data_IF_845540041799
#
_entry.id   IF_845540041799
#
_cell.length_a   1.000
_cell.length_b   1.000
_cell.length_c   1.000
_cell.angle_alpha   90.00
_cell.angle_beta   90.00
_cell.angle_gamma   90.00
#
_symmetry.space_group_name_H-M   'P 1'
#
loop_
_entity.id
_entity.type
_entity.pdbx_description
1 polymer ?
#
# COMPACT_ATOMS: atom_id res chain seq x y z
N UNK A 1 -23.45 7.15 8.76
CA UNK A 1 -23.17 5.83 9.11
C UNK A 1 -23.55 4.30 8.77
N UNK A 2 -22.45 4.24 8.14
CA UNK A 2 -22.74 2.62 7.96
C UNK A 2 -22.63 1.58 8.94
N UNK A 3 -23.88 0.70 9.31
CA UNK A 3 -23.72 -0.03 10.19
C UNK A 3 -23.46 -1.55 10.27
N UNK A 4 -21.72 -1.62 10.27
CA UNK A 4 -21.09 -2.37 10.37
C UNK A 4 -21.77 -3.90 10.80
N UNK A 5 -22.73 -4.01 10.89
CA UNK A 5 -23.59 -5.35 11.29
C UNK A 5 -24.32 -5.53 9.95
N UNK A 6 -24.59 -4.99 8.86
CA UNK A 6 -24.89 -4.83 7.75
C UNK A 6 -24.01 -5.59 6.87
N UNK A 7 -22.79 -5.62 7.13
CA UNK A 7 -21.70 -6.74 6.55
C UNK A 7 -21.60 -8.01 6.70
N UNK A 8 -21.88 -8.36 5.51
CA UNK A 8 -22.39 -10.04 5.07
C UNK A 8 -21.11 -10.81 5.70
N UNK A 9 -21.49 -12.06 6.12
CA UNK A 9 -19.79 -13.06 6.45
C UNK A 9 -19.69 -13.89 5.75
N UNK A 10 -19.09 -13.77 4.76
CA UNK A 10 -19.02 -14.81 4.18
C UNK A 10 -17.61 -16.19 4.51
N UNK A 11 -18.49 -16.81 4.72
CA UNK A 11 -17.39 -18.20 5.46
C UNK A 11 -16.34 -18.89 4.55
N UNK A 12 -16.77 -18.27 3.09
CA UNK A 12 -16.38 -18.42 1.46
C UNK A 12 -14.57 -17.58 1.95
N UNK A 13 -14.21 -17.16 2.54
CA UNK A 13 -12.94 -15.93 2.70
C UNK A 13 -12.03 -16.68 3.30
N UNK A 14 -12.12 -17.17 4.06
CA UNK A 14 -11.23 -17.77 4.57
C UNK A 14 -10.44 -19.15 3.69
N UNK A 15 -11.15 -19.85 3.08
CA UNK A 15 -10.47 -20.59 2.27
C UNK A 15 -9.20 -20.52 1.15
N UNK A 16 -9.56 -18.78 0.87
CA UNK A 16 -8.96 -18.57 -0.23
C UNK A 16 -7.51 -17.46 0.56
N UNK A 17 -7.23 -17.00 1.30
CA UNK A 17 -6.13 -16.47 1.81
C UNK A 17 -4.79 -17.85 1.60
N UNK A 18 -3.83 -16.95 0.58
CA UNK A 18 -3.06 -17.84 0.33
C UNK A 18 -1.66 -18.15 1.30
N UNK A 19 -2.37 -17.21 2.71
CA UNK A 19 -1.24 -17.88 3.95
C UNK A 19 -2.40 -18.27 5.05
N UNK A 20 -2.03 -19.13 5.95
CA UNK A 20 -2.77 -19.79 6.34
C UNK A 20 -2.29 -19.30 8.35
N UNK A 21 -2.33 -17.75 8.29
CA UNK A 21 -1.24 -16.83 9.21
C UNK A 21 -2.99 -16.37 10.07
N UNK A 22 -2.79 -16.77 11.52
CA UNK A 22 -3.71 -16.51 12.22
C UNK A 22 -3.54 -15.09 13.07
N UNK A 23 -4.74 -13.97 13.11
CA UNK A 23 -4.88 -12.67 13.54
C UNK A 23 -4.37 -13.11 15.23
N UNK A 24 -3.74 -12.04 15.54
CA UNK A 24 -2.98 -11.47 16.45
C UNK A 24 -4.45 -10.98 18.08
N UNK A 25 -5.47 -10.82 16.94
CA UNK A 25 -7.17 -10.19 18.01
C UNK A 25 -8.07 -10.69 17.61
N UNK A 26 -8.65 -10.22 17.39
CA UNK A 26 -10.19 -10.00 16.40
C UNK A 26 -10.09 -10.06 15.29
N UNK A 27 -10.62 -10.76 14.52
CA UNK A 27 -10.50 -10.04 13.17
C UNK A 27 -12.30 -10.63 12.60
N UNK A 28 -12.58 -9.38 11.71
CA UNK A 28 -13.63 -9.81 11.09
C UNK A 28 -13.62 -9.27 9.34
N UNK A 29 -14.57 -10.36 8.80
CA UNK A 29 -14.64 -10.93 7.48
C UNK A 29 -15.68 -9.86 6.78
N UNK A 30 -15.63 -9.78 5.31
CA UNK A 30 -17.04 -9.04 5.07
C UNK A 30 -16.56 -8.95 3.50
N UNK A 31 -17.70 -8.84 2.59
CA UNK A 31 -17.99 -8.77 1.12
C UNK A 31 -18.75 -6.84 1.18
N UNK A 32 -17.97 -6.42 0.37
CA UNK A 32 -18.15 -4.95 -0.10
C UNK A 32 -19.12 -5.16 -1.74
N UNK A 33 -20.17 -4.90 -1.94
CA UNK A 33 -20.66 -5.15 -3.54
C UNK A 33 -20.42 -3.71 -4.09
N UNK A 34 -20.28 -3.87 -5.42
CA UNK A 34 -19.94 -3.32 -6.38
C UNK A 34 -21.02 -3.43 -7.30
N UNK A 35 -20.99 -2.39 -8.53
CA UNK A 35 -21.76 -3.14 -10.01
C UNK A 35 -21.17 -4.21 -10.30
N UNK A 36 -21.91 -5.09 -10.22
CA UNK A 36 -21.64 -6.78 -11.01
C UNK A 36 -21.00 -7.28 -10.26
N UNK A 37 -19.79 -7.03 -9.57
CA UNK A 37 -18.95 -7.67 -8.37
C UNK A 37 -19.13 -7.68 -7.15
N UNK A 38 -18.26 -8.26 -6.10
CA UNK A 38 -17.85 -7.91 -4.61
C UNK A 38 -16.95 -8.37 -4.65
N UNK A 39 -16.31 -7.47 -3.59
CA UNK A 39 -14.77 -7.45 -2.81
C UNK A 39 -14.73 -7.62 -1.81
N UNK A 40 -14.13 -8.28 -1.00
CA UNK A 40 -13.56 -9.32 -0.04
C UNK A 40 -12.92 -7.49 1.05
N UNK A 41 -13.19 -7.70 2.12
CA UNK A 41 -12.40 -6.70 2.86
C UNK A 41 -12.43 -7.58 4.61
N UNK A 42 -11.53 -7.09 4.88
CA UNK A 42 -10.69 -7.29 6.65
C UNK A 42 -10.57 -6.67 7.29
N UNK A 43 -11.57 -6.16 8.90
CA UNK A 43 -11.15 -5.40 9.72
C UNK A 43 -10.39 -6.28 10.91
N UNK A 44 -8.75 -5.92 11.05
CA UNK A 44 -8.17 -6.45 12.15
C UNK A 44 -8.85 -5.44 13.47
N UNK A 45 -9.22 -5.73 14.56
CA UNK A 45 -9.82 -4.64 15.29
C UNK A 45 -9.03 -4.57 16.92
N UNK A 46 -8.67 -3.80 17.32
CA UNK A 46 -8.16 -4.29 18.38
C UNK A 46 -9.21 -4.07 19.87
N UNK A 47 -8.03 -5.28 20.63
CA UNK A 47 -8.83 -6.35 21.48
C UNK A 47 -9.19 -5.43 22.72
N UNK A 48 -8.88 -4.41 22.87
CA UNK A 48 -9.13 -4.00 23.90
C UNK A 48 -10.68 -2.28 23.43
N UNK A 49 -11.17 -2.78 22.36
CA UNK A 49 -11.99 -1.64 21.88
C UNK A 49 -12.52 -2.42 20.47
N UNK A 50 -13.13 -3.86 20.40
CA UNK A 50 -13.38 -5.02 19.16
C UNK A 50 -14.09 -4.42 18.20
N UNK A 51 -15.17 -3.51 18.87
CA UNK A 51 -16.29 -2.54 18.14
C UNK A 51 -15.84 -1.65 17.59
N UNK A 52 -14.93 -1.05 17.82
CA UNK A 52 -13.90 0.65 17.07
C UNK A 52 -14.22 0.52 15.92
N UNK A 53 -13.99 1.49 15.37
CA UNK A 53 -13.67 1.33 13.88
C UNK A 53 -12.33 1.76 14.00
N UNK A 54 -11.61 1.16 12.20
CA UNK A 54 -10.20 1.46 12.70
C UNK A 54 -10.19 1.96 12.13
N UNK A 55 -8.95 2.94 12.84
CA UNK A 55 -7.81 4.10 12.36
C UNK A 55 -7.21 3.91 10.61
N UNK A 56 -6.83 2.91 10.31
CA UNK A 56 -5.79 2.55 9.94
C UNK A 56 -6.20 1.68 8.29
N UNK A 57 -6.70 2.06 7.11
CA UNK A 57 -6.63 1.97 6.08
C UNK A 57 -5.80 1.29 5.25
N UNK A 58 -5.30 0.08 4.84
CA UNK A 58 -4.33 -0.59 4.55
C UNK A 58 -4.73 -1.21 3.00
N UNK A 59 -4.03 -1.01 2.05
CA UNK A 59 -4.12 -1.02 0.01
C UNK A 59 -2.79 -2.05 -0.02
N UNK A 60 -3.13 -3.43 -0.56
CA UNK A 60 -2.11 -3.79 -1.37
C UNK A 60 -1.42 -3.56 -2.58
N UNK A 61 -0.52 -4.56 -2.80
CA UNK A 61 0.10 -4.44 -4.13
C UNK A 61 -0.82 -5.12 -5.40
N UNK A 62 0.32 -4.71 -6.74
CA UNK A 62 -0.32 -5.26 -7.56
C UNK A 62 -0.48 -6.86 -7.34
N UNK A 63 -1.30 -7.60 -8.51
CA UNK A 63 -0.86 -9.09 -8.19
C UNK A 63 -1.45 -9.83 -7.14
N UNK A 64 -1.45 -9.30 -6.10
CA UNK A 64 -1.80 -9.66 -4.75
C UNK A 64 -3.17 -9.16 -3.94
N UNK A 65 -3.30 -9.53 -3.09
CA UNK A 65 -4.66 -9.58 -1.90
C UNK A 65 -3.90 -8.93 -0.63
N UNK A 66 -5.25 -8.60 0.25
CA UNK A 66 -4.68 -8.32 1.76
C UNK A 66 -4.03 -8.73 2.75
N UNK A 67 -4.27 -10.25 2.47
CA UNK A 67 -3.04 -10.85 3.19
C UNK A 67 -1.62 -10.46 3.15
N UNK A 68 -0.85 -10.19 1.96
CA UNK A 68 0.23 -10.00 1.83
C UNK A 68 0.54 -9.02 3.08
N UNK A 69 -0.14 -8.01 3.21
CA UNK A 69 0.13 -7.25 4.49
C UNK A 69 0.17 -7.80 5.91
N UNK A 70 0.33 -8.44 6.14
CA UNK A 70 -0.09 -9.66 7.24
C UNK A 70 0.98 -9.93 8.06
N UNK A 71 2.32 -9.79 7.85
CA UNK A 71 3.51 -9.30 8.29
C UNK A 71 3.96 -8.19 8.91
N UNK A 72 3.06 -7.35 8.28
CA UNK A 72 2.88 -6.14 9.11
C UNK A 72 1.97 -5.30 9.76
N UNK A 73 0.20 -5.83 9.43
CA UNK A 73 -0.89 -5.84 10.22
C UNK A 73 -1.29 -6.23 11.17
N UNK A 74 -0.24 -7.95 11.39
CA UNK A 74 -0.54 -8.37 12.68
C UNK A 74 0.15 -8.14 13.87
N UNK A 75 1.20 -7.73 13.39
CA UNK A 75 2.13 -7.13 14.75
C UNK A 75 1.91 -5.59 15.37
N UNK A 76 1.29 -5.00 14.14
CA UNK A 76 0.30 -4.00 14.35
C UNK A 76 -1.10 -3.77 15.30
N UNK A 77 -1.57 -4.86 15.16
CA UNK A 77 -3.22 -5.44 15.62
C UNK A 77 -2.38 -5.57 17.42
N UNK A 78 -1.44 -6.54 17.45
CA UNK A 78 -0.49 -6.85 18.63
C UNK A 78 -0.29 -5.73 19.49
N UNK A 79 -0.08 -4.47 18.52
CA UNK A 79 0.12 -3.09 19.00
C UNK A 79 -1.09 -2.45 19.93
N UNK A 80 -2.63 -3.18 19.55
CA UNK A 80 -3.47 -2.39 19.63
C UNK A 80 -3.89 -1.70 18.54
N UNK A 81 -3.26 -1.42 17.65
CA UNK A 81 -3.59 -0.74 15.67
C UNK A 81 -4.87 -1.37 15.09
N UNK A 82 -6.08 -0.93 15.20
CA UNK A 82 -6.93 -1.51 14.29
C UNK A 82 -7.20 -1.03 12.59
N UNK A 83 -6.99 -2.03 11.94
CA UNK A 83 -7.08 -1.47 10.55
C UNK A 83 -8.20 -2.21 9.70
N UNK A 84 -9.07 -1.72 8.82
CA UNK A 84 -9.06 -2.19 7.45
C UNK A 84 -8.21 -2.29 6.28
N UNK A 85 -8.55 -3.59 5.88
CA UNK A 85 -7.84 -3.88 4.46
C UNK A 85 -8.84 -5.00 3.55
N UNK A 86 -8.53 -4.85 2.37
CA UNK A 86 -9.76 -5.32 1.22
C UNK A 86 -8.64 -5.38 0.05
N UNK A 87 -9.47 -6.35 -0.47
CA UNK A 87 -9.33 -6.74 -2.15
C UNK A 87 -9.71 -5.65 -3.26
N UNK A 88 -8.96 -5.51 -4.05
CA UNK A 88 -8.37 -4.69 -5.49
C UNK A 88 -9.18 -5.94 -6.57
N UNK A 89 -9.58 -5.57 -7.56
CA UNK A 89 -10.59 -6.15 -8.72
C UNK A 89 -9.22 -6.57 -9.49
N UNK A 90 -9.38 -7.48 -10.12
CA UNK A 90 -8.58 -7.67 -11.18
C UNK A 90 -6.73 -8.41 -10.80
N UNK A 91 -6.75 -8.53 -9.41
CA UNK A 91 -5.24 -8.73 -8.93
C UNK A 91 -5.33 -9.63 -8.10
N UNK A 92 -6.14 -10.81 -7.90
CA UNK A 92 -6.64 -11.81 -6.92
C UNK A 92 -7.33 -12.56 -7.55
N UNK A 93 -7.38 -14.06 -7.50
CA UNK A 93 -8.74 -14.95 -8.18
C UNK A 93 -10.20 -14.55 -6.68
N UNK A 94 -10.53 -13.85 -6.07
CA UNK A 94 -11.51 -13.45 -5.24
C UNK A 94 -12.45 -12.77 -6.19
N UNK A 95 -12.49 -12.30 -6.97
CA UNK A 95 -13.30 -12.14 -8.23
C UNK A 95 -13.41 -12.84 -9.63
N UNK A 96 -14.38 -12.50 -10.35
CA UNK A 96 -14.13 -13.04 -11.78
C UNK A 96 -13.46 -12.08 -12.62
N UNK A 97 -13.17 -10.72 -12.07
CA UNK A 97 -13.04 -9.57 -13.05
C UNK A 97 -11.57 -10.15 -13.56
N UNK A 98 -11.10 -10.02 -14.87
CA UNK A 98 -9.77 -10.33 -14.97
C UNK A 98 -9.25 -8.95 -15.08
N UNK A 99 -7.59 -8.80 -15.08
CA UNK A 99 -6.95 -8.00 -15.02
C UNK A 99 -6.90 -6.86 -15.67
N UNK A 100 -7.28 -7.20 -17.15
CA UNK A 100 -7.51 -6.48 -18.24
C UNK A 100 -8.50 -5.50 -18.51
N UNK A 101 -9.90 -6.52 -17.49
CA UNK A 101 -11.31 -5.40 -17.79
C UNK A 101 -11.32 -4.41 -16.65
N UNK A 102 -10.54 -4.63 -15.64
CA UNK A 102 -9.92 -3.29 -14.94
C UNK A 102 -8.56 -2.14 -15.10
N UNK A 103 -8.66 -0.81 -14.37
CA UNK A 103 -7.66 -0.27 -14.21
C UNK A 103 -7.23 0.11 -12.78
N UNK A 104 -6.28 1.37 -12.70
CA UNK A 104 -6.02 1.51 -11.53
C UNK A 104 -6.79 2.66 -11.20
N UNK A 105 -7.85 3.17 -12.04
CA UNK A 105 -9.18 3.97 -11.78
C UNK A 105 -10.22 3.65 -10.92
N UNK A 106 -9.71 2.11 -11.64
CA UNK A 106 -11.26 1.49 -10.91
C UNK A 106 -11.07 1.05 -9.12
N UNK A 107 -10.03 0.47 -9.14
CA UNK A 107 -9.15 0.25 -7.93
C UNK A 107 -9.18 1.19 -7.32
N UNK A 108 -8.99 2.73 -7.64
CA UNK A 108 -9.01 4.05 -6.69
C UNK A 108 -10.47 4.08 -6.38
N UNK A 109 -11.07 3.78 -7.20
CA UNK A 109 -12.88 3.98 -6.45
C UNK A 109 -13.47 3.08 -5.66
N UNK A 110 -12.24 1.38 -5.89
CA UNK A 110 -12.63 1.06 -4.88
C UNK A 110 -12.15 1.15 -3.64
N UNK A 111 -10.95 1.66 -3.55
CA UNK A 111 -10.22 1.85 -2.19
C UNK A 111 -10.96 3.45 -2.04
N UNK A 112 -11.89 4.58 -2.32
CA UNK A 112 -12.09 5.41 -1.71
C UNK A 112 -13.78 4.56 -1.35
N UNK A 113 -14.58 3.90 -1.96
CA UNK A 113 -15.60 3.70 -0.99
C UNK A 113 -14.87 2.26 0.25
N UNK A 114 -14.51 2.14 0.53
CA UNK A 114 -13.93 1.40 1.52
C UNK A 114 -13.52 2.26 2.45
N UNK A 115 -12.97 3.56 2.35
CA UNK A 115 -12.66 4.89 2.52
C UNK A 115 -13.76 5.04 3.96
N UNK A 116 -15.02 5.07 2.62
CA UNK A 116 -16.40 5.83 2.96
C UNK A 116 -16.63 4.57 4.24
N UNK A 117 -16.55 3.69 4.32
CA UNK A 117 -17.26 2.34 4.90
C UNK A 117 -16.30 2.98 6.24
N UNK A 118 -14.83 3.67 6.56
CA UNK A 118 -14.76 4.29 7.87
C UNK A 118 -15.11 5.80 8.29
N UNK A 119 -15.61 6.52 7.09
CA UNK A 119 -16.07 7.59 7.60
C UNK A 119 -14.78 8.66 7.83
N UNK A 120 -15.27 9.21 9.16
CA UNK A 120 -14.20 10.23 9.43
C UNK A 120 -13.29 9.58 10.46
N UNK A 121 -13.22 8.44 10.86
CA UNK A 121 -12.75 7.60 12.07
C UNK A 121 -11.27 7.29 11.33
N UNK A 122 -10.79 6.82 10.11
CA UNK A 122 -9.52 6.63 10.15
C UNK A 122 -8.79 8.21 9.50
N UNK A 123 -7.63 8.18 9.73
CA UNK A 123 -6.28 9.30 10.04
C UNK A 123 -5.52 9.27 9.15
N UNK A 124 -5.10 7.39 9.47
CA UNK A 124 -4.17 6.60 8.79
C UNK A 124 -4.26 5.90 7.21
N UNK A 125 -3.43 6.61 6.32
CA UNK A 125 -3.44 5.24 4.92
C UNK A 125 -2.34 4.75 4.90
N UNK A 126 -2.28 3.20 4.57
CA UNK A 126 -1.03 2.37 4.37
C UNK A 126 -1.43 1.58 2.77
N UNK A 127 -0.17 1.76 2.67
CA UNK A 127 0.06 1.70 0.83
C UNK A 127 1.42 0.82 0.69
N UNK A 128 1.28 -0.88 -0.53
CA UNK A 128 2.33 -1.27 -0.49
C UNK A 128 2.42 -1.05 -1.77
N UNK A 129 3.89 -0.67 -3.36
CA UNK A 129 3.73 -1.08 -4.43
C UNK A 129 2.71 -0.18 -5.20
N UNK A 130 1.98 -0.62 -5.88
CA UNK A 130 0.65 -0.20 -6.43
C UNK A 130 -0.23 0.65 -5.53
N UNK A 131 -0.40 -0.27 -4.16
CA UNK A 131 -1.56 0.67 -3.08
C UNK A 131 -0.94 1.91 -2.53
N UNK A 132 0.32 1.86 -2.93
CA UNK A 132 1.13 3.13 -2.59
C UNK A 132 0.45 4.33 -3.27
N UNK A 133 0.81 4.38 -4.50
CA UNK A 133 0.20 5.06 -5.46
C UNK A 133 -1.13 5.19 -5.50
N UNK A 134 -2.54 4.46 -4.93
CA UNK A 134 -3.57 4.32 -4.50
C UNK A 134 -3.55 4.80 -3.34
N UNK A 135 -2.97 5.09 -1.64
CA UNK A 135 -3.02 5.32 -0.55
C UNK A 135 -2.85 7.17 -0.66
N UNK A 136 -1.57 7.52 -1.43
CA UNK A 136 -1.25 9.07 -1.93
C UNK A 136 -3.30 9.18 -2.05
N UNK A 137 -3.40 9.14 -3.52
CA UNK A 137 -4.98 9.55 -3.84
C UNK A 137 -5.73 9.27 -3.08
N UNK A 138 -6.26 8.66 -1.90
CA UNK A 138 -6.90 8.30 -0.77
C UNK A 138 -6.74 9.09 -0.10
N UNK A 139 -5.50 9.77 0.39
CA UNK A 139 -5.16 10.63 1.24
C UNK A 139 -5.51 11.90 0.74
N UNK A 140 -5.61 12.25 -0.71
CA UNK A 140 -5.32 13.53 -1.24
C UNK A 140 -7.19 13.62 -1.00
N UNK A 141 -7.84 12.56 -1.36
CA UNK A 141 -9.53 12.74 -1.47
C UNK A 141 -9.82 12.81 0.28
N UNK A 142 -9.21 12.35 1.00
CA UNK A 142 -9.52 12.80 2.75
C UNK A 142 -8.82 13.53 3.17
N UNK A 143 -8.18 14.76 2.65
CA UNK A 143 -7.06 15.36 3.52
C UNK A 143 -7.57 15.90 4.31
N UNK A 144 -9.06 16.15 4.83
CA UNK A 144 -9.69 16.52 6.03
C UNK A 144 -9.71 15.63 7.11
N UNK A 145 -9.37 14.44 6.96
CA UNK A 145 -9.14 13.49 8.04
C UNK A 145 -7.84 12.97 8.33
N UNK A 146 -7.42 12.15 6.77
CA UNK A 146 -5.85 11.67 6.85
C UNK A 146 -4.59 12.91 7.39
N UNK A 147 -4.08 11.95 8.52
CA UNK A 147 -2.89 12.77 9.28
C UNK A 147 -1.77 12.18 8.52
N UNK A 148 -1.55 11.30 8.31
CA UNK A 148 -0.27 10.07 8.28
C UNK A 148 -0.86 9.35 6.85
N UNK A 149 0.65 8.92 6.63
CA UNK A 149 0.61 8.10 5.66
C UNK A 149 1.94 7.20 5.37
N UNK A 150 1.35 5.96 5.50
CA UNK A 150 2.85 5.25 5.76
C UNK A 150 2.82 4.36 3.95
N UNK A 151 3.89 4.44 3.53
CA UNK A 151 4.47 3.82 2.14
C UNK A 151 5.46 2.87 2.21
N UNK A 152 5.11 1.41 2.29
CA UNK A 152 6.02 0.15 1.50
C UNK A 152 6.32 0.60 0.25
N UNK A 153 7.88 0.64 -0.07
CA UNK A 153 7.97 -0.13 -1.41
C UNK A 153 6.94 1.43 -2.64
N UNK A 154 6.89 2.54 -2.42
CA UNK A 154 5.74 2.78 -3.21
C UNK A 154 6.32 3.06 -4.85
N UNK A 155 4.91 2.79 -5.48
CA UNK A 155 5.02 3.38 -7.20
C UNK A 155 4.43 4.28 -7.30
N UNK A 156 4.87 5.06 -8.16
CA UNK A 156 3.92 6.77 -8.37
C UNK A 156 3.49 6.16 -9.95
N UNK A 157 2.76 6.94 -10.19
CA UNK A 157 1.97 6.99 -11.82
C UNK A 157 1.41 8.21 -12.19
N UNK A 158 1.78 8.77 -13.54
CA UNK A 158 0.81 9.28 -14.06
C UNK A 158 -0.23 9.75 -14.17
N UNK A 159 -0.85 11.08 -13.85
CA UNK A 159 -2.36 10.83 -14.08
C UNK A 159 -3.31 9.88 -15.38
N UNK A 160 -2.74 10.13 -16.36
CA UNK A 160 -3.01 9.20 -17.87
C UNK A 160 -3.14 7.60 -17.78
N UNK A 161 -1.96 7.18 -16.62
CA UNK A 161 -1.71 5.64 -16.46
C UNK A 161 -3.50 5.34 -15.73
N UNK A 162 -4.05 6.27 -14.69
CA UNK A 162 -5.18 5.63 -13.98
C UNK A 162 -6.25 5.72 -15.20
N UNK A 163 -6.30 6.14 -15.97
CA UNK A 163 -7.25 5.91 -17.33
C UNK A 163 -7.71 4.47 -18.07
N UNK A 164 -6.07 4.19 -17.70
CA UNK A 164 -5.90 3.10 -19.36
C UNK A 164 -6.03 1.74 -18.10
N UNK A 165 -6.77 0.68 -19.18
CA UNK A 165 -6.77 -0.37 -18.67
C UNK A 165 -5.64 -1.52 -18.41
N UNK A 166 -5.45 -2.28 -17.24
CA UNK A 166 -4.00 -3.11 -16.81
C UNK A 166 -3.89 -3.75 -18.55
N UNK A 167 -2.91 -4.59 -18.64
CA UNK A 167 -1.92 -4.62 -19.54
C UNK A 167 -1.05 -4.11 -20.49
N UNK A 168 -1.56 -4.22 -21.72
CA UNK A 168 -0.51 -3.45 -22.54
C UNK A 168 -0.54 -1.59 -22.74
N UNK A 169 -1.95 -1.03 -22.69
CA UNK A 169 -2.17 0.30 -22.32
C UNK A 169 -1.45 0.68 -21.42
N UNK A 170 -1.76 0.31 -20.54
CA UNK A 170 -1.26 0.82 -18.91
C UNK A 170 0.60 0.66 -18.89
N UNK A 171 0.50 -0.66 -19.14
CA UNK A 171 2.01 -0.91 -19.45
C UNK A 171 2.72 0.44 -20.47
N UNK A 172 2.34 0.33 -21.43
CA UNK A 172 2.78 1.63 -22.34
C UNK A 172 2.40 3.33 -21.79
N UNK A 173 2.12 3.07 -20.87
CA UNK A 173 1.59 4.57 -20.43
C UNK A 173 2.43 4.85 -19.45
N UNK A 174 2.96 3.20 -18.45
CA UNK A 174 4.57 4.11 -17.23
C UNK A 174 5.42 3.79 -17.84
N UNK A 175 5.38 2.70 -19.31
CA UNK A 175 6.83 3.11 -20.00
C UNK A 175 7.81 4.33 -20.06
N UNK A 176 6.81 5.26 -20.27
CA UNK A 176 7.40 6.89 -20.76
C UNK A 176 8.24 7.35 -19.76
N UNK A 177 9.61 7.78 -20.01
CA UNK A 177 9.96 7.97 -19.09
C UNK A 177 9.99 9.40 -18.18
N UNK A 178 10.43 9.00 -17.01
CA UNK A 178 9.54 9.99 -15.88
C UNK A 178 8.08 10.21 -16.35
N UNK A 179 7.40 9.40 -16.64
CA UNK A 179 5.90 9.92 -17.05
C UNK A 179 5.16 10.28 -15.20
N UNK A 180 5.93 9.45 -14.20
CA UNK A 180 5.71 9.63 -13.00
C UNK A 180 5.24 10.96 -12.29
N UNK A 181 6.41 11.54 -13.01
CA UNK A 181 6.05 13.01 -12.89
C UNK A 181 5.00 13.99 -12.95
N UNK A 182 4.00 13.36 -13.92
CA UNK A 182 3.17 14.08 -14.29
C UNK A 182 1.83 13.42 -13.36
N UNK A 183 2.31 13.19 -12.08
CA UNK A 183 1.04 12.43 -11.18
C UNK A 183 0.89 13.68 -10.61
N UNK A 184 -0.55 13.99 -10.01
CA UNK A 184 -0.74 15.11 -9.17
C UNK A 184 -0.74 14.65 -7.75
N UNK A 185 -0.44 13.53 -7.25
CA UNK A 185 0.32 13.32 -6.52
C UNK A 185 1.03 13.48 -5.79
N UNK A 186 2.02 14.20 -6.76
CA UNK A 186 3.14 15.18 -6.43
C UNK A 186 2.75 16.74 -5.74
N UNK A 187 1.82 17.34 -6.45
CA UNK A 187 1.20 18.55 -5.95
C UNK A 187 0.53 17.91 -4.48
N UNK A 188 -0.18 16.99 -3.98
CA UNK A 188 -0.88 16.78 -3.34
C UNK A 188 0.18 16.25 -2.43
N UNK A 189 1.49 16.08 -2.30
CA UNK A 189 2.73 15.91 -1.59
C UNK A 189 2.96 17.50 -1.21
N UNK A 190 3.35 18.14 -1.55
CA UNK A 190 3.68 19.09 -1.75
C UNK A 190 2.85 20.43 -0.28
N UNK A 191 1.27 20.01 -0.76
CA UNK A 191 0.77 20.63 0.25
C UNK A 191 0.14 19.75 1.35
N UNK A 192 0.10 18.72 1.76
CA UNK A 192 0.69 17.31 2.50
C UNK A 192 1.07 18.07 4.21
N UNK A 193 -0.13 18.44 5.06
CA UNK A 193 0.61 19.09 6.45
C UNK A 193 0.55 17.91 7.38
N UNK A 194 -0.05 16.57 7.45
CA UNK A 194 0.38 15.64 8.04
C UNK A 194 1.65 14.87 7.88
N UNK A 195 2.07 13.55 8.69
CA UNK A 195 3.40 12.96 8.48
C UNK A 195 3.92 11.96 7.26
N UNK A 196 4.75 12.14 6.77
CA UNK A 196 4.79 10.31 5.80
C UNK A 196 6.18 10.01 6.48
N UNK A 197 5.73 8.38 6.70
CA UNK A 197 6.66 7.04 6.64
C UNK A 197 6.70 6.76 5.60
N UNK A 198 8.41 6.44 4.88
CA UNK A 198 8.72 6.16 3.56
C UNK A 198 9.28 4.44 4.16
N UNK A 199 8.98 3.31 3.94
CA UNK A 199 9.96 2.49 4.39
C UNK A 199 9.95 1.50 2.98
N UNK A 200 11.39 1.34 2.73
CA UNK A 200 11.96 1.09 1.76
C UNK A 200 12.76 -0.13 1.91
N UNK A 201 12.68 -0.99 0.67
CA UNK A 201 13.93 -2.61 0.70
C UNK A 201 15.31 -1.89 -0.06
N UNK A 202 16.45 -2.26 0.97
CA UNK A 202 17.65 -1.72 0.49
C UNK A 202 17.92 -2.13 -1.04
N UNK A 203 17.04 -3.34 -1.19
CA UNK A 203 17.64 -3.70 -2.82
C UNK A 203 15.83 -2.90 -3.89
N UNK A 204 15.30 -1.75 -3.30
CA UNK A 204 14.02 -1.73 -4.00
C UNK A 204 14.74 -0.27 -4.94
N UNK A 205 14.20 0.01 -5.85
CA UNK A 205 14.70 1.50 -6.70
C UNK A 205 16.17 1.28 -7.24
N UNK A 206 16.77 0.12 -7.14
CA UNK A 206 18.03 0.08 -8.18
C UNK A 206 17.48 0.14 -9.86
N UNK A 207 16.28 -0.05 -10.03
CA UNK A 207 15.94 0.61 -11.52
C UNK A 207 16.07 1.46 -11.17
N UNK A 208 16.54 1.94 -13.01
CA UNK A 208 16.30 3.88 -13.36
C UNK A 208 15.66 3.60 -14.52
N UNK A 209 14.80 5.20 -14.70
CA UNK A 209 14.08 5.34 -15.98
C UNK A 209 15.45 5.99 -17.18
N UNK A 210 16.52 6.52 -16.20
CA UNK A 210 17.77 7.59 -16.72
C UNK A 210 18.54 6.33 -17.91
N UNK A 211 18.27 5.00 -17.70
CA UNK A 211 19.17 3.88 -18.62
C UNK A 211 18.24 3.37 -19.27
N UNK A 212 18.52 3.29 -20.76
CA UNK A 212 18.07 2.43 -21.47
C UNK A 212 17.95 0.97 -20.96
N UNK A 213 16.40 0.72 -21.03
CA UNK A 213 16.85 -1.30 -20.53
C UNK A 213 17.67 -2.12 -21.99
N UNK A 214 18.52 -2.70 -20.83
CA UNK A 214 19.04 -3.85 -21.88
C UNK A 214 18.19 -4.70 -22.39
N UNK A 215 18.62 -5.00 -23.63
CA UNK A 215 17.68 -6.01 -24.13
C UNK A 215 18.20 -7.44 -23.21
N UNK A 216 16.67 -8.22 -23.23
CA UNK A 216 16.76 -9.48 -22.40
C UNK A 216 16.69 -9.25 -20.68
N UNK A 217 17.07 -7.97 -20.24
CA UNK A 217 15.93 -7.79 -18.57
C UNK A 217 14.81 -8.07 -18.38
N UNK A 218 13.76 -8.75 -17.94
CA UNK A 218 12.76 -8.78 -17.72
C UNK A 218 12.32 -7.46 -16.76
N UNK A 219 10.92 -6.61 -16.79
CA UNK A 219 11.07 -5.28 -16.24
C UNK A 219 11.05 -5.58 -14.81
N UNK A 220 11.63 -4.97 -14.06
CA UNK A 220 11.52 -4.80 -12.47
C UNK A 220 12.79 -6.16 -11.74
N UNK A 221 13.23 -6.72 -13.06
CA UNK A 221 14.20 -7.46 -11.98
C UNK A 221 15.51 -6.40 -12.41
N UNK A 222 16.69 -6.67 -11.38
CA UNK A 222 18.29 -6.49 -11.22
C UNK A 222 18.78 -7.68 -10.82
N UNK A 223 20.22 -7.57 -11.47
CA UNK A 223 20.71 -8.53 -11.36
C UNK A 223 21.74 -7.96 -10.60
N UNK A 224 22.51 -8.78 -8.97
CA UNK A 224 23.52 -8.29 -8.41
C UNK A 224 24.65 -8.97 -8.47
N UNK A 225 26.29 -8.78 -8.21
CA UNK A 225 27.19 -9.40 -7.77
C UNK A 225 27.28 -10.56 -9.20
N UNK A 226 26.86 -9.56 -10.36
CA UNK A 226 27.19 -10.62 -11.62
C UNK A 226 28.34 -11.09 -11.87
N UNK A 227 27.84 -12.51 -12.51
CA UNK A 227 29.46 -13.33 -12.49
C UNK A 227 30.17 -13.93 -11.28
N UNK A 228 30.09 -13.71 -10.06
CA UNK A 228 30.72 -14.01 -8.91
C UNK A 228 29.45 -15.59 -8.15
N UNK A 229 29.73 -15.96 -7.18
CA UNK A 229 29.33 -16.81 -6.43
C UNK A 229 28.08 -16.13 -5.21
N UNK A 230 28.22 -15.14 -4.99
CA UNK A 230 26.88 -14.72 -4.96
C UNK A 230 25.86 -13.54 -5.79
N UNK A 231 26.24 -13.89 -7.13
CA UNK A 231 24.95 -13.47 -7.94
C UNK A 231 23.39 -13.89 -7.72
N UNK A 232 22.60 -12.73 -7.22
CA UNK A 232 21.35 -12.68 -6.92
C UNK A 232 20.35 -11.79 -7.91
N UNK A 233 19.18 -12.37 -8.59
CA UNK A 233 18.44 -11.62 -9.02
C UNK A 233 17.58 -10.86 -7.99
N UNK A 234 17.33 -9.66 -8.17
CA UNK A 234 16.66 -8.62 -7.19
C UNK A 234 15.25 -8.20 -8.23
N UNK A 235 14.06 -8.51 -7.04
CA UNK A 235 12.61 -7.69 -7.69
C UNK A 235 12.98 -6.44 -7.15
N UNK A 236 13.02 -5.52 -8.07
CA UNK A 236 13.13 -3.84 -8.11
C UNK A 236 12.47 -3.33 -8.61
N UNK A 237 11.08 -3.59 -9.24
CA UNK A 237 10.50 -2.20 -10.52
C UNK A 237 10.17 -1.26 -10.19
N UNK A 238 10.63 -0.80 -9.12
CA UNK A 238 10.08 0.68 -9.02
C UNK A 238 11.52 1.61 -9.24
N UNK A 239 11.70 2.50 -10.26
CA UNK A 239 12.95 3.37 -10.44
C UNK A 239 13.20 4.17 -9.02
N UNK A 240 14.50 4.12 -8.81
CA UNK A 240 14.69 5.30 -7.34
C UNK A 240 13.83 6.77 -7.87
N UNK A 241 14.13 7.12 -8.92
CA UNK A 241 13.49 8.52 -9.43
C UNK A 241 12.49 8.73 -8.55
N UNK A 242 11.29 7.68 -8.94
CA UNK A 242 10.33 6.97 -7.83
C UNK A 242 10.70 8.15 -6.18
N UNK A 243 11.12 7.51 -5.81
CA UNK A 243 11.59 7.22 -4.63
C UNK A 243 12.07 8.96 -4.27
N UNK A 244 12.77 9.76 -4.72
CA UNK A 244 13.57 10.71 -5.31
C UNK A 244 12.19 11.92 -5.46
N UNK A 245 11.57 11.78 -6.06
CA UNK A 245 10.28 12.69 -6.54
C UNK A 245 9.31 12.47 -5.12
N UNK A 246 9.13 11.42 -4.24
CA UNK A 246 8.11 11.34 -3.32
C UNK A 246 8.83 12.09 -2.37
N UNK A 247 10.19 12.08 -1.79
CA UNK A 247 11.17 12.76 -1.20
C UNK A 247 11.16 14.42 -1.18
N UNK A 248 11.21 15.30 -2.14
CA UNK A 248 12.00 16.21 -2.56
C UNK A 248 10.34 17.18 -2.82
N UNK A 249 8.97 16.00 -2.66
CA UNK A 249 7.76 17.05 -2.62
C UNK A 249 7.40 17.20 -1.04
N UNK A 250 8.24 16.32 -0.08
CA UNK A 250 7.34 16.86 1.46
C UNK A 250 8.23 17.50 1.88
N UNK A 251 7.47 18.17 3.44
CA UNK A 251 8.29 18.98 4.08
C UNK A 251 8.59 18.11 5.23
N UNK A 252 10.41 18.77 5.51
CA UNK A 252 11.79 17.44 5.92
C UNK A 252 10.85 16.90 7.77
N UNK A 253 9.80 18.33 7.82
CA UNK A 253 9.59 17.50 9.65
C UNK A 253 8.09 16.76 9.22
N UNK A 254 7.58 16.77 8.50
CA UNK A 254 7.16 15.88 7.97
C UNK A 254 7.19 14.01 7.58
N UNK A 255 8.81 14.28 7.42
CA UNK A 255 8.94 12.88 6.52
C UNK A 255 10.01 12.17 7.62
N UNK A 256 9.77 10.84 8.06
CA UNK A 256 10.88 9.44 7.99
C UNK A 256 10.69 8.80 7.63
N UNK A 257 12.05 8.31 7.00
CA UNK A 257 12.74 6.81 6.08
C UNK A 257 12.55 5.79 6.91
N UNK A 258 12.56 4.95 6.49
CA UNK A 258 13.17 3.35 6.78
C UNK A 258 13.87 2.53 5.96
N UNK A 259 14.65 1.95 6.22
CA UNK A 259 15.07 1.05 5.44
C UNK A 259 15.32 -0.05 5.64
N UNK A 260 14.93 -1.44 5.00
CA UNK A 260 14.80 -2.84 5.16
C UNK A 260 16.19 -3.40 4.72
N UNK A 261 16.68 -3.88 5.58
CA UNK A 261 18.31 -4.29 5.47
C UNK A 261 17.81 -5.47 4.27
N UNK A 262 18.60 -5.66 3.39
CA UNK A 262 19.11 -7.24 2.81
C UNK A 262 17.08 -7.15 1.91
N UNK A 263 16.44 -6.54 2.21
CA UNK A 263 14.99 -6.50 1.54
C UNK A 263 14.71 -5.89 -0.18
N UNK A 264 14.28 -6.35 -1.07
CA UNK A 264 13.93 -6.25 -2.30
C UNK A 264 12.15 -5.78 -2.38
N UNK A 265 11.83 -5.89 -3.14
CA UNK A 265 10.42 -5.49 -3.46
C UNK A 265 9.61 -5.94 -2.81
N UNK A 266 9.82 -7.50 -2.29
CA UNK A 266 8.98 -8.33 -1.78
C UNK A 266 9.19 -8.23 -0.19
N UNK A 267 8.69 -6.64 0.36
CA UNK A 267 8.64 -6.75 1.66
C UNK A 267 7.87 -7.90 2.58
N UNK A 268 6.82 -8.32 1.99
CA UNK A 268 5.63 -9.48 2.53
C UNK A 268 6.62 -10.87 2.56
N UNK A 269 7.09 -11.00 1.52
CA UNK A 269 8.40 -12.33 1.49
C UNK A 269 9.45 -11.72 2.76
N UNK A 270 9.70 -10.20 2.85
CA UNK A 270 10.98 -10.83 3.59
C UNK A 270 10.22 -10.25 5.07
N UNK A 271 9.10 -9.85 5.19
CA UNK A 271 8.35 -9.90 6.90
C UNK A 271 8.41 -11.19 7.52
N UNK A 272 7.83 -12.03 6.65
CA UNK A 272 7.42 -13.12 7.28
C UNK A 272 8.91 -14.36 7.83
N UNK A 273 10.55 -13.90 6.74
CA UNK A 273 11.44 -14.57 6.81
C UNK A 273 12.22 -13.21 8.10
N UNK A 274 11.83 -12.51 8.47
CA UNK A 274 11.89 -11.60 9.35
C UNK A 274 11.29 -10.58 10.72
N UNK A 275 10.03 -11.83 11.43
CA UNK A 275 9.24 -11.52 12.21
C UNK A 275 9.82 -10.36 13.35
N UNK A 276 11.04 -10.78 13.82
CA UNK A 276 11.26 -9.68 14.93
C UNK A 276 11.26 -8.82 14.11
N UNK A 277 12.11 -8.02 13.15
CA UNK A 277 12.45 -7.03 12.61
C UNK A 277 10.57 -6.57 12.37
N UNK A 278 9.61 -7.22 11.86
CA UNK A 278 8.07 -6.78 11.57
C UNK A 278 7.58 -6.22 13.41
N UNK A 279 7.65 -7.14 14.27
CA UNK A 279 7.31 -6.59 15.36
C UNK A 279 7.87 -5.16 15.67
N UNK A 280 9.18 -5.19 15.79
CA UNK A 280 10.01 -3.84 16.29
C UNK A 280 9.53 -2.40 14.95
N UNK A 281 9.24 -3.07 14.15
CA UNK A 281 8.89 -1.86 12.94
C UNK A 281 6.91 -1.37 13.64
N UNK A 282 6.79 -2.51 13.52
CA UNK A 282 5.06 -2.50 13.93
C UNK A 282 5.53 -1.51 14.90
N UNK A 283 5.42 -1.97 16.02
CA UNK A 283 6.18 -0.81 17.72
C UNK A 283 6.61 0.59 16.89
N UNK A 284 7.60 0.85 16.20
CA UNK A 284 8.06 2.36 15.17
C UNK A 284 6.78 2.97 15.03
N UNK A 285 6.05 2.17 13.99
CA UNK A 285 4.82 2.40 13.19
C UNK A 285 3.47 2.80 14.49
N UNK A 286 3.45 1.84 15.39
CA UNK A 286 2.73 2.17 16.35
C UNK A 286 2.92 3.76 17.15
N UNK A 287 4.24 3.86 17.53
CA UNK A 287 4.55 4.91 17.91
C UNK A 287 4.60 6.34 17.21
N UNK A 288 4.66 5.99 15.95
CA UNK A 288 4.41 6.95 14.87
C UNK A 288 3.00 7.55 14.97
N UNK A 289 2.10 6.31 14.79
CA UNK A 289 0.34 6.35 15.07
C UNK A 289 -0.39 7.69 15.86
N UNK A 290 0.70 7.37 17.12
CA UNK A 290 -0.01 7.65 18.53
C UNK A 290 0.39 9.22 18.95
N UNK A 291 2.06 9.56 18.53
CA UNK A 291 2.36 10.85 17.80
C UNK A 291 1.37 12.06 17.75
N UNK A 292 1.08 12.86 18.58
CA UNK A 292 0.29 13.91 17.92
C UNK A 292 1.14 14.74 17.21
N UNK A 293 0.16 15.06 15.88
CA UNK A 293 0.52 16.29 15.16
C UNK A 293 0.77 17.68 15.90
N UNK A 294 1.97 18.04 16.24
CA UNK A 294 2.12 19.13 16.70
C UNK A 294 1.46 20.67 15.69
N UNK A 295 0.06 20.54 15.71
CA UNK A 295 -0.14 21.93 15.29
C UNK A 295 0.67 23.08 15.69
N UNK A 296 1.56 23.33 14.92
CA UNK A 296 2.09 24.74 14.85
C UNK A 296 0.85 25.74 14.09
N UNK A 297 0.57 26.99 15.02
CA UNK A 297 -0.26 27.74 14.77
C UNK A 297 0.18 28.58 13.49
N UNK A 298 -0.28 28.61 12.74
CA UNK A 298 -0.07 29.37 11.23
C UNK A 298 0.18 31.01 11.55
N UNK A 299 1.21 31.43 11.25
CA UNK A 299 1.48 32.80 11.96
C UNK A 299 1.16 33.63 10.53
#
# INVERSE_FOLDING_TARGET
MINLSALSHSSRIRSRLQFDETPTGPARYFSQAFEGYELEGRILANAASPDALPQVLAIHGARSDYSKLNGILYPLQASGVASLSFNLSGHNTTTDIQLADTSLGNNLQEALRFARCLGTSFDTVIGHSLGGALALKVAEAHKASVRKIILFCPALYSDVAYQQPFGEPFKSAISVPYSFLDSSSLEFLNEFEGELMLVIGEFDGLESTAFDKVAGTSAGTVTIDQGTPHERIINSPIPYEVIEAIEKHLRPHAFKKHLLPGCDHAVSAWFRNNPEYARDLAQEISGFLNNQCVRHPAH
#
